data_IF_945521954962
#
_entry.id   IF_945521954962
#
_cell.length_a   1.000
_cell.length_b   1.000
_cell.length_c   1.000
_cell.angle_alpha   90.00
_cell.angle_beta   90.00
_cell.angle_gamma   90.00
#
_symmetry.space_group_name_H-M   'P 1'
#
loop_
_entity.id
_entity.type
_entity.pdbx_description
1 polymer ?
#
# COMPACT_ATOMS: atom_id res chain seq x y z
N UNK A 1 -2.33 20.48 39.38
CA UNK A 1 -3.27 19.58 38.07
C UNK A 1 -4.41 19.71 37.92
N UNK A 2 -4.57 20.21 36.79
CA UNK A 2 -5.89 20.81 36.33
C UNK A 2 -7.04 20.02 36.00
N UNK A 3 -8.26 19.89 36.44
CA UNK A 3 -9.14 19.10 36.76
C UNK A 3 -9.70 18.69 35.18
N UNK A 4 -9.48 19.35 33.98
CA UNK A 4 -9.38 19.38 32.62
C UNK A 4 -8.47 18.25 31.98
N UNK A 5 -7.14 18.03 32.88
CA UNK A 5 -6.25 17.13 32.27
C UNK A 5 -6.57 15.46 32.92
N UNK A 6 -7.02 15.46 33.88
CA UNK A 6 -7.53 14.54 34.11
C UNK A 6 -8.83 13.81 33.74
N UNK A 7 -9.70 14.82 32.90
CA UNK A 7 -10.57 13.85 32.06
C UNK A 7 -10.59 13.97 30.88
N UNK A 8 -9.13 14.73 30.04
CA UNK A 8 -8.45 14.28 28.83
C UNK A 8 -7.98 13.06 29.25
N UNK A 9 -7.27 12.80 30.36
CA UNK A 9 -6.42 11.34 30.40
C UNK A 9 -7.78 10.20 30.78
N UNK A 10 -8.84 10.69 31.38
CA UNK A 10 -9.77 9.74 31.63
C UNK A 10 -10.02 9.49 30.42
N UNK A 11 -10.42 10.20 29.40
CA UNK A 11 -11.35 9.78 28.25
C UNK A 11 -9.98 9.12 27.15
N UNK A 12 -8.54 9.44 27.28
CA UNK A 12 -7.65 8.82 26.68
C UNK A 12 -7.82 7.34 27.20
N UNK A 13 -7.34 6.91 28.58
CA UNK A 13 -8.11 5.75 28.88
C UNK A 13 -8.74 5.07 28.77
N UNK A 14 -9.91 5.33 28.16
CA UNK A 14 -11.41 4.94 27.92
C UNK A 14 -11.15 4.59 26.43
N UNK A 15 -10.61 5.50 26.00
CA UNK A 15 -10.08 4.81 24.67
C UNK A 15 -9.32 3.61 24.40
N UNK A 16 -8.04 3.36 25.08
CA UNK A 16 -7.65 2.21 25.21
C UNK A 16 -7.81 0.86 24.76
N UNK A 17 -8.92 0.85 25.23
CA UNK A 17 -9.78 -0.50 25.33
C UNK A 17 -10.89 -0.83 24.58
N UNK A 18 -11.27 0.64 24.18
CA UNK A 18 -12.19 -0.02 22.86
C UNK A 18 -12.00 0.06 21.20
N UNK A 19 -10.43 -0.20 20.85
CA UNK A 19 -10.14 -0.30 19.94
C UNK A 19 -10.10 -1.51 19.62
N UNK A 20 -9.96 -2.28 20.35
CA UNK A 20 -9.71 -4.40 20.18
C UNK A 20 -11.12 -3.97 20.30
N UNK A 21 -12.27 -3.91 20.58
CA UNK A 21 -13.39 -4.20 20.50
C UNK A 21 -14.19 -4.32 19.44
N UNK A 22 -13.41 -2.78 18.95
CA UNK A 22 -14.64 -2.17 17.09
C UNK A 22 -13.95 -3.29 16.22
N UNK A 23 -12.50 -3.90 16.20
CA UNK A 23 -11.63 -4.24 15.13
C UNK A 23 -12.77 -6.23 15.83
N UNK A 24 -13.21 -6.16 16.31
CA UNK A 24 -12.94 -7.87 16.95
C UNK A 24 -14.23 -8.44 15.57
N UNK A 25 -13.55 -9.15 14.95
CA UNK A 25 -14.55 -9.83 14.23
C UNK A 25 -15.56 -10.89 14.62
N UNK A 26 -15.50 -11.26 15.77
CA UNK A 26 -16.39 -12.04 16.46
C UNK A 26 -17.59 -11.05 17.23
N UNK A 27 -17.56 -10.05 17.16
CA UNK A 27 -18.71 -8.99 17.67
C UNK A 27 -19.39 -9.16 17.25
N UNK A 28 -20.60 -9.36 17.71
CA UNK A 28 -22.08 -9.56 17.18
C UNK A 28 -22.88 -8.32 16.93
N UNK A 29 -22.15 -7.24 15.50
CA UNK A 29 -23.24 -5.97 15.08
C UNK A 29 -22.02 -4.76 15.69
N UNK A 30 -20.72 -4.56 15.01
CA UNK A 30 -19.88 -3.94 14.99
C UNK A 30 -20.74 -2.20 14.67
N UNK A 31 -20.61 -1.44 15.68
CA UNK A 31 -21.53 0.21 14.63
C UNK A 31 -20.49 0.56 13.44
N UNK A 32 -20.74 0.03 12.68
CA UNK A 32 -20.09 0.51 11.42
C UNK A 32 -19.42 2.14 11.21
N UNK A 33 -20.77 3.22 11.84
CA UNK A 33 -20.54 4.37 11.93
C UNK A 33 -19.51 4.74 12.86
N UNK A 34 -19.46 4.30 14.18
CA UNK A 34 -18.56 4.55 15.03
C UNK A 34 -17.18 4.03 14.49
N UNK A 35 -17.22 2.69 13.96
CA UNK A 35 -15.95 2.78 13.34
C UNK A 35 -15.13 3.63 12.06
N UNK A 36 -16.09 3.72 11.32
CA UNK A 36 -15.83 5.23 10.30
C UNK A 36 -15.20 6.11 10.67
N UNK A 37 -16.10 6.86 11.82
CA UNK A 37 -15.70 7.65 12.25
C UNK A 37 -14.19 8.00 13.28
N UNK A 38 -13.74 6.54 13.74
CA UNK A 38 -12.92 6.80 14.78
C UNK A 38 -11.61 6.69 13.20
N UNK A 39 -11.41 5.61 12.24
CA UNK A 39 -10.77 5.54 11.09
C UNK A 39 -10.36 6.93 10.76
N UNK A 40 -11.22 7.77 10.28
CA UNK A 40 -11.27 9.10 9.83
C UNK A 40 -10.48 9.93 10.62
N UNK A 41 -10.52 9.67 11.88
CA UNK A 41 -10.10 10.75 12.76
C UNK A 41 -8.70 10.62 13.32
N UNK A 42 -7.72 9.06 13.24
CA UNK A 42 -6.86 8.50 13.50
C UNK A 42 -6.11 7.68 12.33
N UNK A 43 -6.42 7.92 11.08
CA UNK A 43 -5.70 7.21 9.92
C UNK A 43 -4.47 7.86 9.41
N UNK A 44 -3.14 7.69 9.76
CA UNK A 44 -1.97 8.20 9.44
C UNK A 44 -1.40 7.22 8.49
N UNK A 45 0.14 7.77 7.72
CA UNK A 45 0.74 6.78 7.25
C UNK A 45 2.08 6.60 7.18
N UNK A 46 2.88 5.83 7.93
CA UNK A 46 3.66 5.45 7.51
C UNK A 46 4.42 5.18 6.16
N UNK A 47 5.90 6.10 5.69
CA UNK A 47 6.09 6.02 4.59
C UNK A 47 6.74 5.57 3.97
N UNK A 48 6.83 4.36 3.43
CA UNK A 48 8.35 3.23 3.09
C UNK A 48 8.76 3.88 1.66
N UNK A 49 10.19 4.29 1.39
CA UNK A 49 10.65 4.53 0.06
C UNK A 49 11.08 3.19 -0.42
N UNK A 50 10.86 3.45 -1.70
CA UNK A 50 11.30 2.52 -2.88
C UNK A 50 12.53 2.86 -3.25
N UNK A 51 13.67 2.43 -3.23
CA UNK A 51 14.77 2.69 -3.32
C UNK A 51 15.55 2.06 -4.30
N UNK A 52 16.68 3.03 -5.01
CA UNK A 52 17.13 2.49 -5.50
C UNK A 52 18.07 1.49 -5.20
N UNK A 53 18.33 -0.22 -5.97
CA UNK A 53 19.64 -0.65 -5.42
C UNK A 53 20.98 -0.88 -5.26
N UNK A 54 20.88 0.50 -6.00
CA UNK A 54 22.65 1.19 -6.44
C UNK A 54 23.10 2.07 -5.47
N UNK A 55 21.94 2.48 -4.44
CA UNK A 55 22.16 3.68 -3.22
C UNK A 55 22.66 5.14 -4.56
N UNK A 56 22.26 5.06 -5.62
CA UNK A 56 22.52 6.60 -6.19
C UNK A 56 21.74 7.54 -5.48
N UNK A 57 20.82 7.33 -4.83
CA UNK A 57 19.83 8.30 -4.10
C UNK A 57 18.44 8.46 -4.56
N UNK A 58 18.01 7.54 -5.64
CA UNK A 58 16.73 7.51 -6.43
C UNK A 58 15.35 7.04 -5.26
N UNK A 59 14.39 7.63 -5.58
CA UNK A 59 13.50 7.13 -4.53
C UNK A 59 12.64 7.32 -5.48
N UNK A 60 11.83 6.18 -6.43
CA UNK A 60 10.70 5.74 -7.03
C UNK A 60 9.20 6.34 -7.04
N UNK A 61 8.97 6.56 -5.35
CA UNK A 61 7.84 6.57 -4.60
C UNK A 61 7.90 6.53 -3.26
N UNK A 62 7.29 6.44 -2.77
CA UNK A 62 6.65 6.37 -1.14
C UNK A 62 5.45 5.55 -1.10
N UNK A 63 5.62 4.53 -0.40
CA UNK A 63 4.10 4.02 0.03
C UNK A 63 3.61 4.11 1.57
N UNK A 64 2.34 4.77 1.04
CA UNK A 64 1.54 5.15 2.11
C UNK A 64 0.59 3.78 2.88
N UNK A 65 1.79 3.22 4.29
CA UNK A 65 0.66 2.63 4.91
C UNK A 65 0.20 2.64 6.03
N UNK A 66 -0.93 2.34 5.69
CA UNK A 66 -1.94 2.82 6.82
C UNK A 66 -1.36 2.64 8.25
N UNK A 67 -1.51 3.50 9.25
CA UNK A 67 -1.56 3.36 10.43
C UNK A 67 -2.39 3.70 10.92
N UNK A 68 -3.48 3.57 12.49
CA UNK A 68 -4.58 4.28 13.50
C UNK A 68 -3.79 4.52 14.32
N UNK A 69 -4.00 5.70 14.72
CA UNK A 69 -2.84 6.25 15.92
C UNK A 69 -4.04 5.93 17.35
N UNK A 70 -3.34 5.50 17.85
CA UNK A 70 -4.54 4.95 19.73
C UNK A 70 -3.80 6.31 20.54
N UNK A 71 -3.32 6.79 20.68
CA UNK A 71 -2.46 7.95 21.64
C UNK A 71 -1.41 8.38 20.73
N UNK A 72 -0.30 9.01 21.96
CA UNK A 72 0.85 9.71 21.24
C UNK A 72 1.93 8.56 20.46
N UNK A 73 1.86 7.77 20.93
CA UNK A 73 2.74 6.58 21.07
C UNK A 73 2.61 5.44 20.61
N UNK A 74 1.00 4.87 20.55
CA UNK A 74 0.42 3.91 19.95
C UNK A 74 0.10 3.76 18.65
N UNK A 75 -0.09 3.37 18.19
CA UNK A 75 -0.37 2.64 16.42
C UNK A 75 -1.11 1.51 16.13
N UNK A 76 -2.34 0.93 15.43
CA UNK A 76 -2.66 -0.15 15.14
C UNK A 76 -2.13 -0.24 13.72
N UNK A 77 -1.48 -1.31 13.40
CA UNK A 77 -1.09 -1.95 12.14
C UNK A 77 -2.48 -2.23 11.67
N UNK A 78 -2.36 -2.49 9.86
CA UNK A 78 -3.11 -3.24 9.43
C UNK A 78 -3.59 -4.69 9.62
N UNK A 79 -2.97 -5.33 10.16
CA UNK A 79 -3.04 -6.74 10.46
C UNK A 79 -4.04 -6.80 11.91
N UNK A 80 -4.32 -5.42 12.59
CA UNK A 80 -4.79 -5.90 13.66
C UNK A 80 -6.41 -5.06 13.46
N UNK A 81 -6.72 -4.51 12.10
CA UNK A 81 -7.85 -3.72 11.96
C UNK A 81 -8.35 -4.10 10.47
N UNK A 82 -7.91 -4.58 9.39
CA UNK A 82 -8.19 -4.63 7.92
C UNK A 82 -9.43 -6.36 8.57
N UNK A 83 -8.77 -7.43 9.42
CA UNK A 83 -9.86 -8.55 9.07
C UNK A 83 -11.15 -7.87 9.49
N UNK A 84 -11.30 -6.92 10.78
CA UNK A 84 -12.37 -6.27 11.10
C UNK A 84 -12.95 -5.33 10.23
N UNK A 85 -12.58 -4.81 9.26
CA UNK A 85 -12.97 -4.04 8.26
C UNK A 85 -13.62 -4.79 6.69
N UNK A 86 -12.70 -5.96 6.51
CA UNK A 86 -13.13 -6.98 5.80
C UNK A 86 -14.33 -7.99 6.05
N UNK A 87 -14.72 -8.52 7.96
CA UNK A 87 -16.14 -8.84 7.81
C UNK A 87 -17.00 -7.83 8.05
N UNK A 88 -16.91 -6.55 8.21
CA UNK A 88 -18.14 -5.27 8.09
C UNK A 88 -18.14 -5.02 6.79
N UNK A 89 -17.55 -5.39 5.76
CA UNK A 89 -17.91 -5.10 4.21
C UNK A 89 -17.79 -4.10 4.26
N UNK A 90 -16.71 -2.83 5.30
CA UNK A 90 -15.62 -1.67 4.72
C UNK A 90 -14.75 -1.61 4.17
N UNK A 91 -13.97 -2.72 3.55
CA UNK A 91 -12.91 -2.34 2.62
C UNK A 91 -12.99 -1.54 1.12
N UNK A 92 -13.99 -1.22 0.80
CA UNK A 92 -14.08 -0.20 -0.31
C UNK A 92 -14.31 0.96 0.49
N UNK A 93 -14.77 0.85 1.11
CA UNK A 93 -14.77 2.32 2.02
C UNK A 93 -13.58 2.58 2.45
N UNK A 94 -12.64 1.85 3.13
CA UNK A 94 -11.60 2.46 3.77
C UNK A 94 -10.54 2.42 2.52
N UNK A 95 -10.42 1.77 1.40
CA UNK A 95 -9.27 2.10 0.88
C UNK A 95 -10.26 3.62 -0.46
N UNK A 96 -11.04 3.66 -0.43
CA UNK A 96 -11.18 5.03 -1.10
C UNK A 96 -10.80 6.26 0.14
N UNK A 97 -10.98 6.15 1.16
CA UNK A 97 -10.68 6.93 1.91
C UNK A 97 -9.32 7.39 2.34
N UNK A 98 -8.27 6.01 2.11
CA UNK A 98 -6.62 6.02 1.40
C UNK A 98 -6.33 6.57 0.69
N UNK A 99 -7.30 6.38 -0.87
CA UNK A 99 -6.66 7.08 -1.68
C UNK A 99 -6.93 8.61 -1.64
N UNK A 100 -7.85 8.99 -1.03
CA UNK A 100 -8.49 10.35 -0.88
C UNK A 100 -7.41 11.11 0.48
N UNK A 101 -6.83 10.31 1.20
CA UNK A 101 -5.62 10.79 2.14
C UNK A 101 -4.27 11.16 1.38
N UNK A 102 -4.39 10.20 0.48
CA UNK A 102 -2.66 9.86 -0.19
C UNK A 102 -2.80 11.61 -1.22
N UNK A 103 -4.02 11.17 -2.18
CA UNK A 103 -3.78 12.89 -2.69
C UNK A 103 -3.91 13.75 -1.93
N UNK A 104 -4.69 14.28 -0.67
CA UNK A 104 -4.72 15.18 0.30
C UNK A 104 -2.97 15.08 0.73
N UNK A 105 -1.97 14.21 0.96
CA UNK A 105 -0.79 14.51 1.07
C UNK A 105 0.09 14.56 -0.28
N UNK A 106 -0.49 14.23 -1.08
CA UNK A 106 0.21 14.57 -2.49
C UNK A 106 0.25 16.69 -2.82
N UNK A 107 -0.95 17.43 -2.23
CA UNK A 107 -1.18 18.28 -2.88
C UNK A 107 -0.30 18.92 -1.58
N UNK A 108 -0.27 18.38 -0.79
CA UNK A 108 0.49 19.15 0.92
C UNK A 108 1.72 19.67 0.30
N UNK A 109 2.15 18.14 -0.27
CA UNK A 109 4.04 18.41 -0.84
C UNK A 109 4.36 17.71 -2.16
N UNK A 110 4.73 18.81 -2.88
CA UNK A 110 4.71 19.21 -3.98
C UNK A 110 5.85 18.02 -5.30
N UNK A 111 6.55 17.87 -4.14
CA UNK A 111 7.69 17.12 -4.92
C UNK A 111 7.47 15.32 -4.54
N UNK A 112 6.73 15.39 -3.81
CA UNK A 112 6.25 13.90 -3.53
C UNK A 112 5.70 12.94 -4.17
N UNK A 113 6.31 11.39 -4.37
CA UNK A 113 5.07 10.71 -4.99
C UNK A 113 4.97 9.62 -4.36
N UNK A 114 3.54 9.43 -4.23
CA UNK A 114 2.63 8.38 -3.15
C UNK A 114 2.28 7.71 -3.87
N UNK A 115 2.54 5.71 -3.13
CA UNK A 115 1.39 4.93 -3.75
C UNK A 115 0.92 4.52 -2.25
N UNK A 116 -0.31 3.82 -2.50
CA UNK A 116 -0.92 3.15 -1.82
C UNK A 116 -2.31 1.79 -1.85
N UNK A 117 -2.35 1.40 -1.08
CA UNK A 117 -2.89 0.01 -1.25
C UNK A 117 -4.35 0.02 -1.97
N UNK A 118 -5.00 -0.43 -2.72
CA UNK A 118 -6.36 -1.06 -2.84
C UNK A 118 -6.72 -2.33 -3.25
N UNK A 119 -7.83 -2.75 -1.88
CA UNK A 119 -8.13 -4.08 -2.29
C UNK A 119 -8.70 -4.87 -4.07
N UNK A 120 -7.93 -5.76 -4.45
CA UNK A 120 -8.63 -6.08 -5.50
C UNK A 120 -10.38 -6.08 -5.81
N UNK A 121 -10.56 -6.53 -4.85
CA UNK A 121 -12.03 -6.49 -4.34
C UNK A 121 -12.43 -4.97 -3.99
N UNK A 122 -11.69 -4.20 -4.37
CA UNK A 122 -12.58 -2.30 -3.75
C UNK A 122 -11.97 -1.90 -5.32
N UNK A 123 -10.96 -2.31 -6.54
CA UNK A 123 -11.01 -1.74 -7.63
C UNK A 123 -12.39 -2.18 -8.56
N UNK A 124 -12.74 -1.70 -8.66
CA UNK A 124 -14.59 -1.39 -9.02
C UNK A 124 -14.96 -0.21 -9.31
N UNK A 125 -15.91 0.17 -10.36
CA UNK A 125 -16.38 1.45 -10.71
C UNK A 125 -17.31 1.57 -9.75
N UNK A 126 -17.98 2.97 -9.19
CA UNK A 126 -18.88 3.04 -8.18
C UNK A 126 -18.88 4.56 -8.35
N UNK A 127 -19.61 4.80 -7.72
CA UNK A 127 -20.29 6.88 -7.89
C UNK A 127 -18.69 7.45 -6.46
N UNK A 128 -18.24 6.49 -5.66
CA UNK A 128 -17.48 6.91 -5.13
C UNK A 128 -15.55 6.90 -5.69
N UNK A 129 -15.61 6.06 -5.87
CA UNK A 129 -13.87 6.42 -7.28
C UNK A 129 -14.14 6.82 -8.25
N UNK A 130 -15.75 6.70 -9.06
CA UNK A 130 -15.71 8.09 -9.96
C UNK A 130 -15.48 9.79 -9.40
N UNK A 131 -16.15 9.64 -8.30
CA UNK A 131 -15.69 11.25 -7.94
C UNK A 131 -14.27 11.56 -7.59
N UNK A 132 -13.49 10.36 -7.29
CA UNK A 132 -11.80 10.60 -6.90
C UNK A 132 -11.69 10.86 -7.83
N UNK A 133 -11.65 10.20 -9.48
CA UNK A 133 -10.81 10.11 -10.42
C UNK A 133 -11.19 11.19 -11.14
N UNK A 134 -12.76 11.95 -11.46
CA UNK A 134 -13.01 13.28 -11.92
C UNK A 134 -12.10 14.21 -10.85
N UNK A 135 -11.70 14.18 -9.63
CA UNK A 135 -11.17 15.00 -8.84
C UNK A 135 -9.36 15.06 -9.42
N UNK A 136 -8.76 13.97 -9.94
CA UNK A 136 -7.70 13.49 -10.56
C UNK A 136 -7.65 13.97 -11.85
N UNK A 137 -8.90 14.48 -12.63
CA UNK A 137 -8.71 14.49 -14.03
C UNK A 137 -8.45 15.95 -14.70
N UNK A 138 -8.86 16.79 -13.08
CA UNK A 138 -8.49 18.26 -12.90
C UNK A 138 -7.29 18.73 -12.45
N UNK A 139 -7.01 17.49 -11.77
CA UNK A 139 -5.40 17.66 -11.33
C UNK A 139 -4.55 16.87 -12.06
N UNK A 140 -3.94 17.01 -13.51
CA UNK A 140 -3.01 15.52 -14.30
C UNK A 140 -1.71 15.79 -13.44
N UNK A 141 -1.07 17.17 -13.06
CA UNK A 141 0.13 16.99 -12.41
C UNK A 141 0.14 16.33 -11.02
N UNK A 142 -1.09 16.45 -10.37
CA UNK A 142 -1.11 15.44 -8.98
C UNK A 142 -1.49 13.82 -9.35
N UNK A 143 -2.20 13.53 -10.00
CA UNK A 143 -2.31 12.26 -11.11
C UNK A 143 -1.16 11.69 -11.05
N UNK A 144 -0.29 12.08 -11.52
CA UNK A 144 0.93 11.55 -12.24
C UNK A 144 1.61 11.56 -11.18
N UNK A 145 1.59 11.88 -9.88
CA UNK A 145 2.56 11.70 -8.80
C UNK A 145 1.80 9.99 -7.90
N UNK A 146 0.28 9.90 -8.12
CA UNK A 146 -0.23 8.99 -7.49
C UNK A 146 0.11 7.54 -8.41
N UNK A 147 0.38 6.66 -7.21
CA UNK A 147 0.70 4.93 -7.52
C UNK A 147 -0.46 4.13 -6.76
N UNK A 148 -1.03 3.77 -7.71
CA UNK A 148 -2.25 2.60 -6.89
C UNK A 148 -2.01 0.96 -7.04
N UNK A 149 -1.75 0.72 -6.14
CA UNK A 149 -1.17 -0.71 -6.01
C UNK A 149 -2.00 -1.49 -5.61
N UNK A 150 -2.60 -2.46 -6.62
CA UNK A 150 -3.59 -3.14 -6.21
C UNK A 150 -3.03 -4.96 -5.81
N UNK A 151 -3.77 -5.11 -4.43
CA UNK A 151 -2.98 -6.16 -3.99
C UNK A 151 -3.45 -7.49 -4.54
N UNK A 152 -3.02 -8.93 -4.40
CA UNK A 152 -3.08 -9.92 -4.57
C UNK A 152 -3.59 -10.96 -3.78
N UNK A 153 -4.26 -10.59 -2.62
CA UNK A 153 -5.18 -11.20 -1.95
C UNK A 153 -6.37 -11.73 -2.74
N UNK A 154 -7.08 -11.24 -3.06
CA UNK A 154 -8.28 -12.02 -4.32
C UNK A 154 -7.88 -11.42 -5.41
N UNK A 155 -8.76 -12.22 -6.73
CA UNK A 155 -8.33 -12.19 -8.37
C UNK A 155 -9.42 -10.82 -8.30
N UNK A 156 -8.07 -10.07 -8.77
CA UNK A 156 -9.49 -8.60 -9.86
C UNK A 156 -10.43 -9.02 -10.80
N UNK A 157 -11.57 -8.59 -10.57
CA UNK A 157 -12.41 -8.87 -11.62
C UNK A 157 -12.34 -8.64 -12.84
N UNK A 158 -12.26 -8.84 -13.72
CA UNK A 158 -11.98 -8.79 -15.75
C UNK A 158 -12.60 -7.85 -16.08
N UNK A 159 -14.04 -7.38 -15.66
CA UNK A 159 -14.86 -6.40 -16.40
C UNK A 159 -15.15 -4.98 -15.27
N UNK A 160 -15.08 -5.61 -14.03
CA UNK A 160 -14.79 -3.63 -13.30
C UNK A 160 -13.71 -3.71 -13.03
N UNK A 161 -12.43 -4.22 -12.84
CA UNK A 161 -10.95 -4.37 -12.30
C UNK A 161 -10.67 -3.91 -13.51
N UNK A 162 -10.62 -4.04 -15.04
CA UNK A 162 -9.91 -3.64 -16.24
C UNK A 162 -10.93 -1.77 -16.10
N UNK A 163 -12.13 -1.98 -16.09
CA UNK A 163 -12.74 -0.37 -16.21
C UNK A 163 -12.06 0.15 -15.41
N UNK A 164 -11.80 -0.12 -13.65
CA UNK A 164 -11.20 0.79 -12.57
C UNK A 164 -9.39 0.71 -12.99
N UNK A 165 -8.88 -0.12 -13.83
CA UNK A 165 -7.31 0.72 -13.95
C UNK A 165 -7.68 1.47 -15.60
N UNK A 166 -8.38 1.45 -16.57
CA UNK A 166 -8.34 2.16 -17.39
C UNK A 166 -8.67 2.80 -17.21
N UNK A 167 -9.58 3.78 -16.02
CA UNK A 167 -9.99 4.99 -15.72
C UNK A 167 -9.33 5.47 -14.81
N UNK A 168 -8.42 5.14 -13.96
CA UNK A 168 -7.19 5.40 -13.33
C UNK A 168 -6.10 6.24 -14.32
N UNK A 169 -5.69 5.06 -15.27
CA UNK A 169 -4.97 5.88 -16.16
C UNK A 169 -5.06 6.71 -17.25
N UNK A 170 -6.67 6.81 -17.29
CA UNK A 170 -6.93 7.80 -18.07
C UNK A 170 -7.11 9.27 -17.13
N UNK A 171 -6.64 9.16 -16.09
CA UNK A 171 -6.70 10.72 -14.92
C UNK A 171 -5.06 11.18 -14.83
N UNK A 172 -4.22 9.94 -15.56
CA UNK A 172 -2.51 9.52 -15.21
C UNK A 172 -2.29 9.33 -14.14
N UNK A 173 -2.88 8.14 -13.20
CA UNK A 173 -2.52 7.37 -12.69
C UNK A 173 -1.42 6.53 -12.62
N UNK A 174 -0.22 6.04 -11.68
CA UNK A 174 0.49 4.60 -12.26
C UNK A 174 -0.24 3.71 -11.94
N UNK A 175 0.19 2.76 -12.26
CA UNK A 175 -1.11 1.33 -11.29
C UNK A 175 0.82 0.57 -11.19
N UNK A 176 0.50 0.17 -10.23
CA UNK A 176 1.64 -1.24 -9.29
C UNK A 176 0.70 -2.37 -9.00
N UNK A 177 1.53 -3.37 -9.27
CA UNK A 177 0.97 -4.89 -8.77
C UNK A 177 1.77 -5.47 -7.60
N UNK A 178 0.90 -5.51 -6.56
CA UNK A 178 1.62 -5.51 -5.24
C UNK A 178 1.70 -6.88 -4.94
N UNK A 179 2.85 -7.97 -4.10
CA UNK A 179 2.52 -9.27 -3.50
C UNK A 179 2.82 -9.97 -4.50
N UNK A 180 3.51 -9.86 -5.91
CA UNK A 180 3.47 -10.57 -7.03
C UNK A 180 4.33 -12.07 -6.74
N UNK A 181 3.66 -13.04 -6.96
CA UNK A 181 4.13 -14.40 -6.88
C UNK A 181 3.45 -14.94 -5.67
N UNK A 182 2.68 -14.12 -4.74
CA UNK A 182 2.62 -15.03 -3.50
C UNK A 182 0.82 -15.10 -3.25
N UNK A 183 0.14 -15.02 -4.99
CA UNK A 183 -1.59 -15.30 -4.39
C UNK A 183 -2.02 -15.08 -6.29
N UNK A 184 -3.02 -14.27 -6.58
CA UNK A 184 -3.53 -14.12 -7.67
C UNK A 184 -2.66 -13.31 -9.06
N UNK A 185 -0.97 -13.42 -8.77
CA UNK A 185 -0.42 -12.92 -9.37
C UNK A 185 -0.80 -12.79 -10.83
N UNK A 186 -0.76 -13.81 -11.90
CA UNK A 186 -0.81 -14.13 -12.70
C UNK A 186 -2.07 -13.70 -13.62
N UNK A 187 -3.15 -13.50 -12.68
CA UNK A 187 -4.65 -13.24 -13.34
C UNK A 187 -4.52 -11.71 -13.04
N UNK A 188 -4.07 -11.35 -11.76
CA UNK A 188 -4.49 -9.99 -11.77
C UNK A 188 -3.64 -8.73 -12.49
N UNK A 189 -2.07 -9.69 -13.29
CA UNK A 189 -1.40 -9.15 -14.04
C UNK A 189 -2.00 -9.22 -15.52
N UNK A 190 -3.14 -10.06 -15.72
CA UNK A 190 -3.50 -10.40 -17.37
C UNK A 190 -4.90 -9.14 -17.28
N UNK A 191 -5.53 -8.84 -16.28
CA UNK A 191 -6.27 -8.00 -15.56
C UNK A 191 -6.21 -6.61 -16.43
N UNK A 192 -5.20 -6.25 -15.43
CA UNK A 192 -3.98 -4.86 -15.38
C UNK A 192 -3.87 -4.98 -16.51
N UNK A 193 -2.94 -5.68 -17.22
CA UNK A 193 -2.38 -5.61 -18.25
C UNK A 193 -0.78 -5.20 -18.37
N UNK A 194 -0.44 -4.19 -19.00
CA UNK A 194 1.15 -4.09 -18.66
C UNK A 194 1.05 -2.99 -17.53
N UNK A 195 1.46 -3.22 -16.48
CA UNK A 195 1.42 -2.47 -15.11
C UNK A 195 2.50 -1.18 -14.74
N UNK A 196 2.38 0.03 -14.64
CA UNK A 196 4.10 0.58 -14.52
C UNK A 196 4.73 0.16 -13.16
N UNK A 197 4.56 -0.13 -12.32
CA UNK A 197 5.22 -1.18 -11.60
C UNK A 197 4.74 -2.54 -10.89
N UNK A 198 5.87 -3.96 -10.87
CA UNK A 198 5.65 -4.99 -10.34
C UNK A 198 6.43 -4.89 -9.03
N UNK A 199 5.72 -5.09 -7.89
CA UNK A 199 6.53 -5.33 -6.43
C UNK A 199 6.46 -6.73 -6.53
N UNK A 200 7.37 -7.48 -6.57
CA UNK A 200 8.00 -8.77 -5.88
C UNK A 200 8.11 -9.16 -4.68
N UNK A 201 6.78 -10.34 -4.20
CA UNK A 201 6.99 -10.01 -3.09
C UNK A 201 8.14 -10.82 -2.18
N UNK A 202 8.20 -10.79 -0.81
CA UNK A 202 9.84 -10.94 0.14
C UNK A 202 10.03 -12.73 -0.23
N UNK A 203 9.07 -13.32 -0.45
CA UNK A 203 9.42 -14.65 -0.56
C UNK A 203 10.19 -15.17 -1.74
N UNK A 204 10.47 -14.04 -2.68
CA UNK A 204 11.48 -14.53 -3.78
C UNK A 204 13.13 -14.00 -3.36
N UNK A 205 13.11 -12.96 -2.02
CA UNK A 205 14.49 -13.02 -1.65
C UNK A 205 14.73 -14.58 -0.86
N UNK A 206 14.24 -14.84 -0.15
CA UNK A 206 13.88 -16.32 0.84
C UNK A 206 14.61 -17.74 -1.02
N UNK A 207 13.49 -17.53 -1.73
CA UNK A 207 14.16 -18.54 -2.93
C UNK A 207 15.18 -18.10 -3.34
N UNK A 208 16.22 -16.84 -3.06
CA UNK A 208 17.31 -16.70 -3.72
C UNK A 208 18.71 -16.77 -2.82
N UNK A 209 18.46 -16.35 -1.54
CA UNK A 209 19.05 -17.26 -0.28
C UNK A 209 19.07 -18.38 -0.15
N UNK A 210 18.40 -19.60 -0.49
CA UNK A 210 18.50 -20.79 -0.12
C UNK A 210 19.41 -21.39 -1.60
N UNK A 211 19.12 -21.47 -2.80
CA UNK A 211 19.85 -22.56 -3.48
C UNK A 211 20.29 -21.34 -4.64
N UNK A 212 21.01 -22.17 -5.86
CA UNK A 212 21.23 -21.76 -7.06
C UNK A 212 20.03 -21.42 -7.74
N UNK A 213 19.56 -22.71 -7.73
CA UNK A 213 18.42 -22.98 -8.36
C UNK A 213 17.23 -22.08 -9.04
N UNK A 214 17.43 -21.50 -7.28
CA UNK A 214 16.30 -20.70 -7.20
C UNK A 214 16.69 -18.89 -7.42
N UNK A 215 18.04 -18.90 -7.36
CA UNK A 215 18.81 -17.16 -7.99
C UNK A 215 18.48 -17.65 -9.18
N UNK A 216 18.89 -18.67 -10.09
CA UNK A 216 18.08 -18.72 -11.47
C UNK A 216 16.92 -19.08 -11.89
N UNK A 217 15.76 -19.13 -10.88
CA UNK A 217 14.64 -18.87 -11.16
C UNK A 217 13.75 -17.49 -10.74
N UNK A 218 14.31 -16.72 -10.17
CA UNK A 218 13.83 -15.57 -9.92
C UNK A 218 14.58 -14.24 -10.66
N UNK A 219 15.74 -14.58 -11.07
CA UNK A 219 16.58 -13.97 -12.30
C UNK A 219 15.67 -13.82 -13.46
N UNK A 220 15.30 -15.23 -13.80
CA UNK A 220 14.27 -15.32 -15.22
C UNK A 220 12.97 -14.93 -14.91
N UNK A 221 12.54 -14.79 -14.06
CA UNK A 221 11.36 -13.84 -13.21
C UNK A 221 11.55 -12.32 -14.00
N UNK A 222 12.78 -11.92 -13.24
CA UNK A 222 12.31 -10.57 -13.33
C UNK A 222 12.54 -10.53 -14.73
N UNK A 223 13.57 -10.91 -15.19
CA UNK A 223 13.56 -10.77 -16.60
C UNK A 223 12.16 -10.61 -17.30
N UNK A 224 11.54 -11.43 -17.03
CA UNK A 224 10.15 -11.92 -17.82
C UNK A 224 8.99 -10.66 -17.66
N UNK A 225 8.97 -9.97 -16.13
CA UNK A 225 8.66 -8.95 -15.80
C UNK A 225 9.22 -7.90 -16.25
N UNK A 226 10.19 -7.72 -16.23
CA UNK A 226 10.84 -6.19 -17.37
C UNK A 226 10.12 -6.48 -18.21
N UNK A 227 9.97 -7.17 -19.32
CA UNK A 227 9.73 -7.34 -20.43
C UNK A 227 8.25 -6.70 -20.54
N UNK A 228 7.48 -6.71 -19.30
CA UNK A 228 5.80 -6.36 -19.23
C UNK A 228 5.08 -5.34 -17.95
N UNK A 229 6.14 -4.70 -17.72
CA UNK A 229 6.14 -3.93 -16.29
C UNK A 229 6.98 -2.61 -16.98
N UNK A 230 6.58 -1.15 -16.35
CA UNK A 230 7.76 -0.48 -16.26
C UNK A 230 9.12 -0.32 -15.50
N UNK A 231 8.25 -1.10 -14.34
CA UNK A 231 9.81 -1.39 -13.38
C UNK A 231 9.37 -2.45 -12.38
N UNK A 232 10.72 -3.27 -12.07
CA UNK A 232 10.09 -3.81 -11.19
C UNK A 232 10.32 -3.70 -9.56
N UNK A 233 10.13 -4.12 -8.46
CA UNK A 233 10.76 -3.95 -6.97
C UNK A 233 10.64 -4.83 -6.88
N UNK A 234 11.74 -5.21 -5.30
CA UNK A 234 11.76 -6.56 -4.91
C UNK A 234 11.40 -5.66 -3.51
N UNK A 235 10.56 -6.52 -2.63
CA UNK A 235 10.42 -6.46 -1.08
C UNK A 235 10.80 -6.77 0.18
N UNK A 236 11.29 -6.42 1.01
CA UNK A 236 11.61 -7.13 2.31
C UNK A 236 13.66 -7.09 2.22
N UNK A 237 13.57 -6.27 1.88
CA UNK A 237 15.39 -6.17 1.60
C UNK A 237 15.76 -5.34 3.01
N UNK A 238 16.08 -6.05 3.83
CA UNK A 238 16.25 -6.07 5.16
C UNK A 238 17.99 -6.02 5.74
N UNK A 239 18.98 -6.46 4.67
CA UNK A 239 20.07 -6.70 4.75
C UNK A 239 20.94 -5.99 3.69
N UNK A 240 22.23 -5.57 3.64
CA UNK A 240 23.46 -5.66 2.38
C UNK A 240 22.94 -6.99 1.77
N UNK A 241 23.31 -7.78 2.31
CA UNK A 241 23.10 -9.14 1.30
C UNK A 241 21.62 -8.96 0.60
N UNK A 242 20.80 -8.86 0.66
CA UNK A 242 19.56 -8.78 0.04
C UNK A 242 19.88 -7.91 -1.02
N UNK A 243 20.15 -6.86 -0.39
CA UNK A 243 20.24 -5.67 -1.45
C UNK A 243 21.12 -6.07 -2.99
N UNK A 244 22.34 -6.98 -2.39
CA UNK A 244 23.23 -7.47 -3.84
C UNK A 244 22.62 -8.30 -4.04
N UNK A 245 21.98 -9.55 -3.67
CA UNK A 245 20.98 -10.90 -4.16
C UNK A 245 20.12 -9.69 -5.07
N UNK A 246 19.30 -8.87 -4.47
CA UNK A 246 18.83 -8.68 -5.90
C UNK A 246 19.23 -7.55 -7.00
N UNK A 247 20.20 -7.25 -7.10
CA UNK A 247 21.07 -6.33 -7.66
C UNK A 247 21.43 -7.81 -8.62
N UNK A 248 22.19 -8.56 -8.59
CA UNK A 248 22.20 -9.52 -8.96
C UNK A 248 21.53 -10.38 -9.71
N UNK A 249 20.20 -10.30 -9.05
CA UNK A 249 19.04 -10.41 -9.99
C UNK A 249 18.68 -9.88 -10.92
N UNK A 250 19.13 -8.34 -10.75
CA UNK A 250 18.72 -8.18 -11.93
C UNK A 250 17.62 -6.65 -11.49
N UNK A 251 17.41 -6.48 -10.72
CA UNK A 251 16.08 -5.74 -9.81
C UNK A 251 17.10 -4.52 -9.84
N UNK A 252 16.37 -3.25 -9.95
CA UNK A 252 17.15 -1.91 -9.91
C UNK A 252 16.50 -0.95 -9.02
N UNK A 253 15.16 -1.86 -8.19
CA UNK A 253 14.21 -0.81 -7.40
C UNK A 253 14.06 -1.71 -6.47
N UNK A 254 13.90 -1.73 -4.81
CA UNK A 254 13.64 -2.59 -3.67
C UNK A 254 12.81 -1.44 -2.74
N UNK A 255 12.30 -2.12 -1.97
CA UNK A 255 12.18 -1.83 -0.58
C UNK A 255 12.05 -2.86 0.86
N UNK A 256 11.94 -2.03 1.80
CA UNK A 256 12.23 -2.25 2.69
C UNK A 256 13.27 -1.81 3.92
N UNK A 257 13.40 -2.16 4.89
CA UNK A 257 14.39 -1.85 6.09
C UNK A 257 15.59 -1.67 6.25
N UNK A 258 16.55 -1.88 5.46
CA UNK A 258 17.90 -2.04 4.86
C UNK A 258 17.44 -0.32 4.57
N UNK A 259 16.39 0.10 3.52
CA UNK A 259 16.54 1.73 3.31
C UNK A 259 15.83 2.73 3.97
N UNK A 260 14.72 2.46 4.93
CA UNK A 260 14.09 2.78 5.64
C UNK A 260 15.21 3.70 6.93
N UNK A 261 16.05 2.76 7.47
CA UNK A 261 17.33 3.39 8.14
C UNK A 261 18.22 4.50 7.57
N UNK A 262 18.14 4.35 6.32
CA UNK A 262 19.04 5.39 5.89
C UNK A 262 18.38 6.68 5.62
N UNK A 263 16.96 6.42 5.53
CA UNK A 263 16.20 7.87 4.93
C UNK A 263 15.87 8.62 6.12
N UNK A 264 16.10 8.19 7.37
CA UNK A 264 15.98 8.75 8.38
C UNK A 264 17.04 9.44 9.00
N UNK A 265 18.40 9.12 8.55
CA UNK A 265 19.58 9.27 8.61
C UNK A 265 20.18 10.37 7.61
N UNK A 266 19.29 10.98 7.16
CA UNK A 266 19.92 12.02 5.64
C UNK A 266 19.04 13.29 5.93
#
# INVERSE_FOLDING_TARGET
>A
MNVVDARLEAQMQENHDDAGQLFDPTAAHPDSVAVCRFIEHRLAFAREPVCRTDLSGGVLYRECLARLARGQRDVLRPVAFLPGLVSMGLMRWFDQLVVSRTIDSLRADAQAVYGCNVSASSATEDAQWQAIFDRLHVEPALAQRLVLEITETTPLDPLSGRAFVHRARQTGCRIAIDDFGAGHSAHNHFVVGRPDIVKLDRSMLAMIRNNAVGRYQVRRLVALTHENAGHVVVEGVETELDRQMSIDAGVRWAQGDHFSRRSDAA
#
